data_IF_055054566571
#
_entry.id   IF_055054566571
#
_cell.length_a   1.000
_cell.length_b   1.000
_cell.length_c   1.000
_cell.angle_alpha   90.00
_cell.angle_beta   90.00
_cell.angle_gamma   90.00
#
_symmetry.space_group_name_H-M   'P 1'
#
loop_
_entity.id
_entity.type
_entity.pdbx_description
1 polymer ?
#
# COMPACT_ATOMS: atom_id res chain seq x y z
N UNK A 1 -6.36 -24.76 -22.77
CA UNK A 1 -6.39 -23.55 -22.09
C UNK A 1 -4.71 -22.59 -22.84
N UNK A 2 -5.31 -21.85 -23.63
CA UNK A 2 -4.47 -20.82 -24.09
C UNK A 2 -3.24 -20.41 -22.93
N UNK A 3 -1.98 -20.20 -23.34
CA UNK A 3 -0.84 -19.56 -22.64
C UNK A 3 -1.30 -18.65 -21.77
N UNK A 4 -2.11 -17.77 -22.51
CA UNK A 4 -2.63 -16.13 -22.09
C UNK A 4 -3.67 -16.39 -21.26
N UNK A 5 -4.40 -17.54 -20.88
CA UNK A 5 -5.06 -17.79 -20.20
C UNK A 5 -4.74 -17.88 -18.97
N UNK A 6 -3.72 -18.94 -18.07
CA UNK A 6 -2.66 -19.19 -17.76
C UNK A 6 -2.21 -18.45 -16.93
N UNK A 7 -1.48 -17.38 -17.70
CA UNK A 7 -0.95 -16.07 -17.39
C UNK A 7 -1.02 -15.22 -16.54
N UNK A 8 -2.66 -14.73 -17.23
CA UNK A 8 -3.34 -13.85 -16.49
C UNK A 8 -4.33 -14.45 -14.88
N UNK A 9 -4.07 -15.76 -14.80
CA UNK A 9 -4.69 -16.49 -13.76
C UNK A 9 -3.54 -16.25 -12.84
N UNK A 10 -2.20 -16.76 -13.00
CA UNK A 10 -1.16 -16.49 -12.11
C UNK A 10 -1.16 -15.23 -11.53
N UNK A 11 -1.37 -14.38 -12.54
CA UNK A 11 -1.42 -12.86 -12.20
C UNK A 11 -2.36 -12.26 -11.22
N UNK A 12 -3.90 -12.84 -11.73
CA UNK A 12 -4.74 -12.72 -10.80
C UNK A 12 -4.51 -13.14 -9.29
N UNK A 13 -3.84 -14.35 -8.44
CA UNK A 13 -3.57 -15.43 -7.67
C UNK A 13 -2.36 -14.16 -7.04
N UNK A 14 -1.13 -13.91 -7.98
CA UNK A 14 -0.17 -13.02 -7.74
C UNK A 14 -0.69 -11.88 -6.69
N UNK A 15 -1.55 -10.87 -7.70
CA UNK A 15 -1.83 -9.33 -7.22
C UNK A 15 -2.94 -9.93 -5.50
N UNK A 16 -3.91 -11.27 -5.45
CA UNK A 16 -4.49 -11.41 -4.34
C UNK A 16 -3.29 -11.29 -3.10
N UNK A 17 -2.51 -12.22 -3.46
CA UNK A 17 -1.64 -12.58 -2.46
C UNK A 17 -0.62 -11.11 -1.85
N UNK A 18 -0.70 -10.26 -2.74
CA UNK A 18 0.50 -9.31 -2.63
C UNK A 18 -0.25 -8.20 -2.06
N UNK A 19 -1.89 -7.91 -2.78
CA UNK A 19 -2.91 -7.21 -1.71
C UNK A 19 -3.17 -7.51 -0.21
N UNK A 20 -2.95 -9.13 0.14
CA UNK A 20 -2.93 -9.43 1.66
C UNK A 20 -1.92 -9.23 2.60
N UNK A 21 -0.29 -9.41 1.70
CA UNK A 21 0.54 -8.76 1.84
C UNK A 21 0.37 -7.22 2.94
N UNK A 22 0.14 -6.57 1.53
CA UNK A 22 -0.10 -5.12 1.85
C UNK A 22 -0.83 -4.71 3.08
N UNK A 23 -2.29 -5.27 3.18
CA UNK A 23 -3.32 -5.10 3.90
C UNK A 23 -2.55 -5.19 5.56
N UNK A 24 -2.37 -6.55 5.33
CA UNK A 24 -1.68 -7.19 7.32
C UNK A 24 -0.61 -5.91 7.25
N UNK A 25 0.16 -5.89 6.11
CA UNK A 25 1.24 -4.90 7.11
C UNK A 25 1.07 -3.60 7.54
N UNK A 26 0.22 -3.10 6.63
CA UNK A 26 -0.33 -1.62 7.16
C UNK A 26 -1.57 -1.62 8.52
N UNK A 27 -2.05 -2.84 8.33
CA UNK A 27 -3.16 -2.53 9.58
C UNK A 27 -2.81 -3.40 11.21
N UNK A 28 -1.50 -3.91 11.16
CA UNK A 28 -0.74 -4.39 11.83
C UNK A 28 -0.38 -3.23 12.77
N UNK A 29 0.32 -2.24 12.11
CA UNK A 29 0.64 -0.32 13.12
C UNK A 29 -0.54 0.50 12.78
N UNK A 30 -1.25 0.68 11.98
CA UNK A 30 -1.59 1.76 11.94
C UNK A 30 -2.92 2.18 13.19
N UNK A 31 -3.55 0.92 13.07
CA UNK A 31 -4.70 1.29 14.16
C UNK A 31 -3.83 1.11 16.12
N UNK A 32 -2.69 0.87 15.70
CA UNK A 32 -2.13 1.05 17.02
C UNK A 32 -1.16 2.00 17.77
N UNK A 33 -1.44 2.91 16.27
CA UNK A 33 -1.06 4.15 16.43
C UNK A 33 -1.05 5.49 17.52
N UNK A 34 -2.30 5.50 17.54
CA UNK A 34 -3.38 6.30 18.39
C UNK A 34 -2.96 5.84 19.98
N UNK A 35 -3.09 4.85 20.15
CA UNK A 35 -2.96 3.73 21.62
C UNK A 35 -1.47 4.24 22.18
N UNK A 36 -0.71 3.79 21.23
CA UNK A 36 0.62 4.00 21.82
C UNK A 36 1.05 5.03 22.00
N UNK A 37 0.56 6.06 21.21
CA UNK A 37 1.23 7.71 21.11
C UNK A 37 0.77 8.37 22.01
N UNK A 38 -0.95 8.43 21.99
CA UNK A 38 -2.15 9.21 22.80
C UNK A 38 -1.74 8.41 24.42
N UNK A 39 -2.24 7.18 24.40
CA UNK A 39 -2.82 6.36 25.45
C UNK A 39 -1.19 5.39 26.25
N UNK A 40 -0.51 5.14 25.80
CA UNK A 40 0.84 5.07 26.83
C UNK A 40 1.55 6.08 26.71
N UNK A 41 1.82 6.81 25.49
CA UNK A 41 3.18 7.88 25.92
C UNK A 41 2.58 9.05 26.48
N UNK A 42 1.11 9.49 26.05
CA UNK A 42 0.47 10.63 26.56
C UNK A 42 0.42 11.93 26.33
N UNK A 43 0.68 11.87 24.64
CA UNK A 43 0.81 12.37 23.43
C UNK A 43 -0.34 13.08 23.63
N UNK A 44 -0.36 14.29 22.74
CA UNK A 44 -1.58 15.13 22.74
C UNK A 44 -2.14 14.22 21.76
N UNK A 45 -3.38 14.02 21.53
CA UNK A 45 -4.34 13.17 20.32
C UNK A 45 -4.38 14.07 19.54
N UNK A 46 -4.68 15.94 19.26
CA UNK A 46 -4.34 16.77 18.12
C UNK A 46 -2.99 16.41 17.42
N UNK A 47 -2.10 15.96 18.02
CA UNK A 47 -0.76 16.05 17.42
C UNK A 47 -0.61 14.17 16.45
N UNK A 48 -1.68 13.47 16.69
CA UNK A 48 -1.10 12.28 16.76
C UNK A 48 -2.04 11.95 15.32
N UNK A 49 -3.34 12.85 15.69
CA UNK A 49 -4.54 13.07 14.85
C UNK A 49 -4.12 13.38 13.58
N UNK A 50 -3.24 15.03 13.73
CA UNK A 50 -2.07 15.73 12.86
C UNK A 50 -2.10 15.01 11.61
N UNK A 51 -0.91 13.55 12.58
CA UNK A 51 -0.04 13.27 11.73
C UNK A 51 -1.03 12.38 10.54
N UNK A 52 -1.93 11.68 11.15
CA UNK A 52 -2.64 10.41 10.60
C UNK A 52 -3.62 11.31 9.43
N UNK A 53 -4.08 12.29 9.74
CA UNK A 53 -4.63 13.39 9.04
C UNK A 53 -3.36 13.55 7.58
N UNK A 54 -2.75 14.00 8.02
CA UNK A 54 -1.43 14.47 7.27
C UNK A 54 -1.01 13.29 6.24
N UNK A 55 -1.28 12.07 7.05
CA UNK A 55 -0.97 10.84 5.65
C UNK A 55 -1.95 10.43 4.51
N UNK A 56 -3.33 10.88 5.09
CA UNK A 56 -4.62 10.54 4.43
C UNK A 56 -4.51 11.76 3.53
N UNK A 57 -4.06 13.00 3.72
CA UNK A 57 -4.31 13.83 3.12
C UNK A 57 -3.14 13.73 1.87
N UNK A 58 -1.83 13.78 2.07
CA UNK A 58 -0.91 13.10 1.10
C UNK A 58 -0.93 12.00 -0.05
N UNK A 59 -1.20 10.99 0.78
CA UNK A 59 -1.80 10.19 -0.33
C UNK A 59 -2.76 10.15 -1.06
N UNK A 60 -3.48 10.90 -0.62
CA UNK A 60 -4.88 10.86 -1.48
C UNK A 60 -4.88 12.62 -2.90
N UNK A 61 -4.14 13.46 -2.10
CA UNK A 61 -3.94 14.40 -3.12
C UNK A 61 -2.94 14.32 -4.02
N UNK A 62 -1.79 13.44 -3.49
CA UNK A 62 -1.12 13.24 -4.62
C UNK A 62 -1.36 11.66 -5.48
N UNK A 63 -2.18 11.13 -4.93
CA UNK A 63 -2.38 10.02 -6.01
C UNK A 63 -2.96 10.55 -7.14
N UNK A 64 -3.41 11.19 -7.59
CA UNK A 64 -3.22 12.07 -9.01
C UNK A 64 -1.88 11.51 -10.08
N UNK A 65 -0.58 12.36 -9.44
CA UNK A 65 0.26 12.79 -9.80
C UNK A 65 0.96 11.16 -9.82
N UNK A 66 0.42 10.15 -8.87
CA UNK A 66 1.21 8.94 -8.76
C UNK A 66 0.96 7.78 -9.89
N UNK A 67 -0.09 8.25 -10.57
CA UNK A 67 -0.67 7.55 -11.91
C UNK A 67 0.18 7.87 -12.86
N UNK A 68 0.60 9.41 -13.26
CA UNK A 68 0.90 9.86 -14.23
C UNK A 68 2.96 9.35 -14.01
N UNK A 69 3.17 9.16 -13.09
CA UNK A 69 4.65 8.74 -12.95
C UNK A 69 4.75 7.36 -13.34
N UNK A 70 3.82 6.64 -12.82
CA UNK A 70 3.87 4.91 -13.32
C UNK A 70 3.68 5.02 -14.72
N UNK A 71 3.05 5.70 -15.32
CA UNK A 71 3.33 5.37 -16.55
C UNK A 71 4.48 5.97 -17.35
N UNK A 72 5.52 6.74 -16.77
CA UNK A 72 6.38 7.22 -17.04
C UNK A 72 7.52 6.16 -16.75
N UNK A 73 8.03 5.42 -15.61
CA UNK A 73 8.68 4.51 -15.20
C UNK A 73 8.46 3.28 -15.36
N UNK A 74 7.54 2.85 -15.58
CA UNK A 74 6.35 1.16 -15.30
C UNK A 74 5.99 1.55 -14.25
N UNK A 75 5.50 0.05 -14.08
CA UNK A 75 4.40 -0.15 -12.85
C UNK A 75 5.72 -0.71 -12.32
N UNK A 76 6.53 -1.81 -12.25
CA UNK A 76 7.53 -2.78 -11.08
C UNK A 76 8.23 -1.77 -10.72
N UNK A 77 9.09 -0.66 -11.07
CA UNK A 77 9.96 0.24 -10.24
C UNK A 77 9.08 0.89 -9.49
N UNK A 78 7.69 1.35 -9.69
CA UNK A 78 6.91 2.15 -8.74
C UNK A 78 6.60 1.21 -7.50
N UNK A 79 5.92 0.24 -7.99
CA UNK A 79 5.37 -0.71 -6.76
C UNK A 79 6.39 -0.65 -5.51
N UNK A 80 7.69 -1.46 -6.15
CA UNK A 80 8.77 -1.51 -5.24
C UNK A 80 9.28 -0.82 -4.61
N UNK A 81 8.81 0.48 -5.32
CA UNK A 81 10.00 1.61 -4.46
C UNK A 81 8.87 2.28 -3.77
N UNK A 82 7.63 2.02 -4.06
CA UNK A 82 6.34 2.55 -3.14
C UNK A 82 6.26 1.56 -2.03
N UNK A 83 6.40 0.45 -1.94
CA UNK A 83 6.33 -0.96 -0.46
C UNK A 83 8.12 -0.47 0.43
N UNK A 84 9.17 -0.01 -0.33
CA UNK A 84 10.25 0.02 0.29
C UNK A 84 10.08 1.87 0.71
N UNK A 85 9.50 2.57 0.26
CA UNK A 85 9.03 4.36 1.56
C UNK A 85 7.97 3.60 2.66
N UNK A 86 7.18 2.72 1.94
CA UNK A 86 6.30 2.50 3.43
C UNK A 86 7.11 1.64 4.40
N UNK A 87 8.08 0.75 4.32
CA UNK A 87 8.56 0.15 5.15
C UNK A 87 9.54 0.97 6.16
N UNK A 88 10.26 2.00 4.94
CA UNK A 88 11.64 2.83 5.66
C UNK A 88 10.19 3.81 6.83
N UNK A 89 8.68 4.23 6.23
CA UNK A 89 8.00 5.07 7.25
C UNK A 89 7.43 4.34 8.25
N UNK A 90 7.23 3.06 8.21
CA UNK A 90 7.13 2.08 9.52
C UNK A 90 8.34 2.05 10.27
N UNK A 91 9.46 2.22 10.11
CA UNK A 91 10.53 1.87 10.59
C UNK A 91 11.10 3.31 11.19
N UNK A 92 10.61 4.45 10.89
CA UNK A 92 10.76 5.98 11.26
C UNK A 92 9.59 5.91 12.83
N UNK A 93 8.52 5.48 12.27
CA UNK A 93 7.29 4.88 13.76
C UNK A 93 7.81 4.19 14.55
N UNK A 94 8.41 3.34 14.31
CA UNK A 94 9.51 2.97 15.54
C UNK A 94 10.31 3.58 16.27
N UNK A 95 10.60 4.31 15.58
CA UNK A 95 12.03 4.87 16.46
C UNK A 95 11.52 6.35 16.51
N UNK A 96 10.10 6.80 16.47
CA UNK A 96 9.75 8.54 16.83
C UNK A 96 9.62 8.70 18.18
N UNK A 97 10.57 9.28 18.62
CA UNK A 97 10.62 9.88 19.88
C UNK A 97 10.23 11.45 20.35
N UNK A 98 10.12 12.07 19.02
CA UNK A 98 9.00 13.55 19.17
C UNK A 98 8.38 13.16 18.15
N UNK A 99 7.39 14.33 17.80
CA UNK A 99 5.95 14.20 17.18
C UNK A 99 6.19 15.04 15.62
N UNK A 100 8.09 15.90 15.40
CA UNK A 100 8.38 15.84 13.86
C UNK A 100 8.60 14.40 13.26
N UNK A 101 9.26 13.58 14.05
CA UNK A 101 9.18 12.02 13.39
C UNK A 101 8.29 11.07 13.22
N UNK A 102 7.12 11.33 13.57
CA UNK A 102 6.02 10.69 13.51
C UNK A 102 5.46 11.43 12.14
N UNK A 103 5.45 12.73 12.17
CA UNK A 103 4.74 13.38 11.06
C UNK A 103 5.48 12.99 9.61
N UNK A 104 6.77 13.17 9.76
CA UNK A 104 7.35 12.54 8.34
C UNK A 104 7.60 10.95 8.34
N UNK A 105 7.49 10.20 9.24
CA UNK A 105 6.94 8.71 8.82
C UNK A 105 5.55 8.75 8.34
N UNK A 106 4.75 9.37 8.88
CA UNK A 106 3.43 9.35 8.11
C UNK A 106 3.40 9.79 6.92
N UNK A 107 4.14 11.01 6.15
CA UNK A 107 4.16 11.36 5.11
C UNK A 107 5.45 10.55 4.03
N UNK A 108 6.60 9.86 4.71
CA UNK A 108 6.95 8.72 4.24
C UNK A 108 6.13 7.60 3.60
N UNK A 109 5.62 7.46 4.58
CA UNK A 109 3.95 6.09 4.38
C UNK A 109 3.41 6.22 3.21
N UNK A 110 2.61 7.21 3.64
CA UNK A 110 1.78 8.07 2.05
C UNK A 110 2.48 8.09 1.24
N UNK A 111 3.67 8.84 0.77
CA UNK A 111 4.28 8.95 -0.41
C UNK A 111 4.27 7.07 -1.23
N UNK A 112 4.80 6.33 -0.50
CA UNK A 112 5.09 4.87 -0.37
C UNK A 112 3.45 4.11 -0.96
N UNK A 113 2.20 4.82 -0.44
CA UNK A 113 1.03 4.40 -1.29
C UNK A 113 0.75 5.01 -2.39
N UNK A 114 0.88 6.23 -2.40
CA UNK A 114 0.94 6.90 -3.97
C UNK A 114 1.65 6.47 -4.94
N UNK A 115 3.04 6.01 -4.53
CA UNK A 115 3.97 5.17 -5.72
C UNK A 115 3.00 3.73 -6.08
N UNK A 116 2.36 2.88 -5.17
CA UNK A 116 2.21 1.56 -5.32
C UNK A 116 1.04 1.79 -5.60
N UNK A 117 -0.41 2.32 -5.12
CA UNK A 117 -1.75 2.08 -5.46
C UNK A 117 -2.47 2.28 -6.79
N UNK A 118 -2.13 3.34 -7.64
CA UNK A 118 -2.26 3.21 -9.59
C UNK A 118 -1.59 2.48 -10.23
N UNK A 119 -0.17 2.51 -10.01
CA UNK A 119 0.10 1.41 -11.11
C UNK A 119 -0.50 -0.59 -10.56
N UNK A 120 -1.06 -1.05 -9.14
CA UNK A 120 -1.30 -1.59 -8.38
C UNK A 120 -3.02 -1.66 -9.20
N UNK A 121 -3.67 -0.99 -9.27
CA UNK A 121 -4.99 -0.82 -9.55
C UNK A 121 -4.92 -0.81 -11.23
N UNK A 122 -4.03 -0.17 -11.88
CA UNK A 122 -3.78 -0.32 -13.49
C UNK A 122 -3.55 -1.91 -13.82
N UNK A 123 -2.75 -2.89 -12.63
CA UNK A 123 -2.22 -3.92 -13.39
C UNK A 123 -3.92 -5.12 -12.79
N UNK A 124 -4.59 -4.79 -11.86
CA UNK A 124 -5.93 -5.44 -12.06
C UNK A 124 -6.83 -5.30 -13.12
N UNK A 125 -6.89 -3.75 -13.43
CA UNK A 125 -7.26 -3.72 -14.62
C UNK A 125 -7.29 -4.47 -15.89
N UNK A 126 -5.93 -4.34 -15.80
CA UNK A 126 -4.84 -5.25 -17.29
C UNK A 126 -4.95 -6.56 -17.30
N UNK A 127 -5.66 -7.43 -16.11
CA UNK A 127 -5.08 -8.38 -15.38
C UNK A 127 -6.68 -9.15 -15.84
N UNK A 128 -7.92 -8.49 -15.89
CA UNK A 128 -9.12 -8.35 -15.26
C UNK A 128 -9.93 -8.40 -16.49
N UNK A 129 -11.01 -8.83 -17.06
CA UNK A 129 -11.72 -8.94 -18.32
C UNK A 129 -12.98 -8.12 -17.51
N UNK A 130 -13.54 -7.13 -18.69
CA UNK A 130 -14.84 -6.02 -17.83
C UNK A 130 -15.16 -6.85 -17.28
N UNK A 131 -16.30 -8.01 -17.85
CA UNK A 131 -16.72 -9.06 -16.89
C UNK A 131 -16.57 -9.62 -15.16
N UNK A 132 -15.36 -9.72 -15.31
CA UNK A 132 -15.38 -9.86 -14.27
C UNK A 132 -14.32 -9.02 -12.91
N UNK A 133 -14.11 -7.62 -13.40
CA UNK A 133 -13.60 -6.77 -12.39
C UNK A 133 -14.29 -6.31 -11.24
N UNK A 134 -16.07 -6.66 -11.35
CA UNK A 134 -16.42 -6.22 -10.50
C UNK A 134 -16.44 -7.10 -8.83
N UNK A 135 -16.18 -8.89 -9.72
CA UNK A 135 -15.97 -9.93 -8.67
C UNK A 135 -14.81 -9.65 -8.47
N UNK A 136 -13.39 -9.15 -8.81
CA UNK A 136 -12.68 -9.08 -8.19
C UNK A 136 -12.05 -8.36 -7.42
N UNK A 137 -12.67 -6.86 -7.61
CA UNK A 137 -12.34 -5.92 -6.48
C UNK A 137 -13.31 -5.95 -5.08
N UNK A 138 -14.24 -6.99 -5.58
CA UNK A 138 -14.84 -7.07 -4.34
C UNK A 138 -14.39 -8.11 -3.45
N UNK A 139 -13.27 -9.53 -3.97
CA UNK A 139 -12.68 -10.46 -3.59
C UNK A 139 -11.41 -9.06 -2.63
N UNK A 140 -10.73 -7.75 -3.81
CA UNK A 140 -9.92 -7.00 -2.94
C UNK A 140 -10.34 -6.47 -1.71
N UNK A 141 -11.43 -6.30 -1.64
CA UNK A 141 -12.55 -5.43 -0.72
C UNK A 141 -12.52 -6.15 0.57
N UNK A 142 -13.09 -7.49 0.27
CA UNK A 142 -13.43 -8.91 1.64
C UNK A 142 -11.99 -8.92 2.01
N UNK A 143 -10.79 -9.03 0.67
CA UNK A 143 -9.40 -9.16 1.69
C UNK A 143 -9.16 -8.13 2.64
N UNK A 144 -9.29 -6.56 1.80
CA UNK A 144 -9.29 -5.65 2.96
C UNK A 144 -10.14 -5.41 4.02
N UNK A 145 -10.71 -5.74 4.44
CA UNK A 145 -11.80 -6.18 5.11
C UNK A 145 -11.17 -7.34 6.83
N UNK A 146 -11.32 -8.30 5.77
CA UNK A 146 -10.42 -9.59 6.91
C UNK A 146 -9.15 -9.16 7.15
N UNK A 147 -8.51 -8.38 6.41
CA UNK A 147 -6.89 -8.44 6.51
C UNK A 147 -6.76 -7.39 7.78
N UNK A 148 -7.81 -6.14 7.83
CA UNK A 148 -8.25 -5.46 8.80
C UNK A 148 -8.29 -6.10 10.09
N UNK A 149 -9.11 -6.92 10.25
CA UNK A 149 -9.71 -7.50 11.49
C UNK A 149 -8.52 -8.39 12.05
N UNK A 150 -7.74 -8.93 10.74
CA UNK A 150 -6.14 -10.18 11.51
C UNK A 150 -5.01 -9.41 11.73
N UNK A 151 -4.90 -8.02 11.10
CA UNK A 151 -3.82 -7.08 11.46
C UNK A 151 -3.75 -6.67 12.50
N UNK A 152 -5.17 -6.20 12.81
CA UNK A 152 -5.42 -5.23 14.44
C UNK A 152 -5.18 -6.24 15.33
N UNK A 153 -5.74 -7.66 14.66
CA UNK A 153 -5.41 -8.55 16.24
C UNK A 153 -3.85 -9.02 16.28
N UNK A 154 -3.58 -9.29 15.44
CA UNK A 154 -1.99 -9.48 15.29
C UNK A 154 -1.17 -8.30 16.00
N UNK A 155 -1.20 -7.22 15.23
CA UNK A 155 -0.93 -5.68 16.20
C UNK A 155 -1.23 -5.51 17.69
N UNK A 156 -2.35 -5.97 18.03
CA UNK A 156 -2.81 -5.71 19.35
C UNK A 156 -1.86 -6.93 20.61
N UNK A 157 -2.11 -7.83 19.85
CA UNK A 157 -1.28 -9.35 20.57
C UNK A 157 0.28 -8.67 20.62
N UNK A 158 0.87 -8.94 19.77
CA UNK A 158 2.14 -7.85 19.59
C UNK A 158 2.43 -6.85 20.55
N UNK A 159 1.25 -5.88 20.60
CA UNK A 159 1.88 -4.39 21.41
C UNK A 159 1.92 -5.02 22.79
N UNK A 160 1.30 -6.42 23.47
CA UNK A 160 1.65 -6.57 25.14
C UNK A 160 3.07 -6.72 24.88
N UNK A 161 3.74 -7.05 24.08
CA UNK A 161 5.42 -7.18 24.40
C UNK A 161 6.00 -5.71 23.86
N UNK A 162 6.04 -5.04 22.87
CA UNK A 162 6.63 -3.62 22.51
C UNK A 162 6.34 -3.25 21.25
N UNK A 163 5.65 -1.62 21.27
CA UNK A 163 5.21 -1.61 20.43
C UNK A 163 6.15 -0.94 18.96
N UNK A 164 7.95 -1.68 19.44
CA UNK A 164 8.52 -1.25 18.16
C UNK A 164 8.54 -2.60 17.44
N UNK A 165 8.06 -3.54 18.27
CA UNK A 165 7.91 -4.95 17.70
C UNK A 165 6.87 -5.04 16.79
N UNK A 166 5.69 -3.95 16.86
CA UNK A 166 4.60 -3.90 16.21
C UNK A 166 5.14 -3.24 14.86
N UNK A 167 5.47 -2.40 14.59
CA UNK A 167 6.41 -1.31 13.82
C UNK A 167 7.48 -1.82 12.85
N UNK A 168 8.32 -3.13 13.41
CA UNK A 168 9.04 -3.94 12.62
C UNK A 168 8.65 -4.85 12.07
N UNK A 169 7.23 -5.73 12.69
CA UNK A 169 6.85 -6.73 11.83
C UNK A 169 6.05 -5.82 10.43
N UNK A 170 5.31 -4.73 10.73
CA UNK A 170 4.54 -3.98 9.86
C UNK A 170 5.59 -3.77 8.28
N UNK A 171 6.81 -3.01 8.89
CA UNK A 171 8.21 -2.67 8.11
C UNK A 171 8.60 -3.99 7.16
N UNK A 172 8.87 -4.81 8.20
CA UNK A 172 9.57 -6.36 7.91
C UNK A 172 8.22 -7.22 6.17
N UNK A 173 6.47 -7.31 6.90
CA UNK A 173 5.65 -7.07 5.68
C UNK A 173 5.99 -6.35 4.13
N UNK A 174 6.58 -5.45 4.70
CA UNK A 174 6.51 -4.46 3.23
C UNK A 174 7.90 -4.43 2.51
N UNK A 175 8.72 -4.95 3.34
CA UNK A 175 10.12 -5.49 2.94
C UNK A 175 10.52 -6.70 1.50
N UNK A 176 9.34 -7.53 3.16
CA UNK A 176 8.69 -8.65 2.06
C UNK A 176 8.23 -8.68 0.88
N UNK A 177 7.01 -7.88 1.01
CA UNK A 177 6.22 -7.48 -0.39
C UNK A 177 7.02 -7.18 -0.96
N UNK A 178 7.70 -6.30 -1.16
CA UNK A 178 9.02 -5.51 -2.29
C UNK A 178 9.64 -6.37 -2.59
N UNK A 179 10.59 -7.25 -1.83
CA UNK A 179 11.24 -8.23 -2.48
C UNK A 179 10.09 -9.54 -3.28
N UNK A 180 9.26 -9.86 -3.09
CA UNK A 180 8.26 -10.99 -3.77
C UNK A 180 7.85 -9.82 -5.08
N UNK A 181 7.31 -8.73 -5.16
CA UNK A 181 7.58 -8.02 -6.14
C UNK A 181 8.23 -7.73 -7.33
N UNK A 182 9.70 -7.67 -6.53
CA UNK A 182 10.83 -7.47 -7.42
C UNK A 182 11.54 -8.80 -8.21
N UNK A 183 11.15 -9.89 -7.54
CA UNK A 183 11.70 -11.31 -8.42
C UNK A 183 10.92 -11.69 -9.42
N UNK A 184 9.05 -11.71 -8.69
CA UNK A 184 8.21 -12.17 -9.60
C UNK A 184 6.99 -11.78 -10.20
N UNK A 185 7.14 -9.99 -9.77
CA UNK A 185 6.29 -9.05 -10.89
C UNK A 185 6.89 -8.86 -11.92
N UNK A 186 6.64 -9.52 -13.36
CA UNK A 186 7.07 -9.38 -14.59
C UNK A 186 7.13 -7.83 -15.03
N UNK A 187 7.92 -7.39 -15.84
CA UNK A 187 8.23 -5.46 -16.32
C UNK A 187 7.18 -5.40 -16.96
N UNK A 188 6.26 -5.60 -16.48
CA UNK A 188 4.82 -4.58 -17.15
C UNK A 188 5.28 -3.48 -17.67
N UNK A 189 5.57 -3.23 -18.93
CA UNK A 189 5.27 -1.95 -19.87
C UNK A 189 4.23 -1.48 -19.87
N UNK A 190 3.50 -0.43 -18.88
CA UNK A 190 1.91 -0.19 -19.55
C UNK A 190 2.41 0.60 -20.94
N UNK A 191 1.77 0.30 -21.93
CA UNK A 191 2.51 0.50 -22.66
C UNK A 191 1.87 2.11 -22.93
N UNK A 192 2.84 2.89 -23.01
CA UNK A 192 2.46 4.45 -23.87
C UNK A 192 2.04 4.58 -25.01
N UNK A 193 0.98 4.10 -25.30
CA UNK A 193 0.38 4.74 -26.30
C UNK A 193 -0.57 5.91 -25.90
N UNK A 194 -0.02 7.04 -25.87
CA UNK A 194 -0.02 8.46 -26.13
C UNK A 194 -1.21 8.64 -26.35
N UNK A 195 -2.36 8.22 -26.30
CA UNK A 195 -3.71 8.91 -27.19
C UNK A 195 -3.95 9.97 -26.05
N UNK A 196 -3.93 11.42 -26.80
CA UNK A 196 -4.35 12.32 -26.17
C UNK A 196 -5.57 12.46 -25.25
N UNK A 197 -5.48 12.80 -24.41
CA UNK A 197 -6.88 12.73 -23.66
C UNK A 197 -8.37 13.31 -24.27
N UNK A 198 -7.92 14.29 -25.17
CA UNK A 198 -9.22 14.86 -25.54
C UNK A 198 -9.94 13.96 -26.95
N UNK A 199 -8.99 12.87 -27.26
CA UNK A 199 -9.65 11.91 -28.42
C UNK A 199 -10.71 10.81 -28.09
N UNK A 200 -10.88 10.97 -26.58
CA UNK A 200 -12.11 9.91 -25.75
C UNK A 200 -13.32 10.79 -25.77
N UNK A 201 -13.15 12.13 -25.90
CA UNK A 201 -14.39 13.07 -25.44
C UNK A 201 -15.20 13.36 -27.02
N UNK A 202 -15.07 12.59 -27.97
CA UNK A 202 -15.68 12.98 -29.30
C UNK A 202 -16.47 11.30 -29.60
N UNK A 203 -16.65 10.79 -28.99
CA UNK A 203 -17.29 9.62 -29.19
C UNK A 203 -18.45 9.17 -28.26
#
# INVERSE_FOLDING_TARGET
MSLVSQARSLGKYFLLFDNLLVVLGFFVVFPLISIHFVEQLGWAALVVGFALGLRQFVQQGLGIFGGAIADRFGAKPMIVTGMLLRALGFALIALATEPWILWIACILSALGGTLFDPPRTALVIKLTRPHERGRFFSLLLMQDSAGAVIGALIGSWLLQYDFQLVCWTGAGVFVLAAIWNALFLPAYRISTTRTPIWEGMER
#
